data_IF_387760789453
#
_entry.id   IF_387760789453
#
_cell.length_a   1.000
_cell.length_b   1.000
_cell.length_c   1.000
_cell.angle_alpha   90.00
_cell.angle_beta   90.00
_cell.angle_gamma   90.00
#
_symmetry.space_group_name_H-M   'P 1'
#
loop_
_entity.id
_entity.type
_entity.pdbx_description
1 polymer ?
#
# COMPACT_ATOMS: atom_id res chain seq x y z
N UNK A 1 4.38 -22.02 3.25
CA UNK A 1 3.49 -21.94 1.83
C UNK A 1 2.24 -21.68 3.07
N UNK A 2 1.74 -20.60 2.94
CA UNK A 2 0.53 -20.01 3.32
C UNK A 2 -0.94 -20.64 2.78
N UNK A 3 -1.61 -21.63 3.70
CA UNK A 3 -2.72 -21.63 2.25
C UNK A 3 -3.77 -20.47 2.13
N UNK A 4 -3.96 -20.35 0.53
CA UNK A 4 -4.93 -19.52 -0.24
C UNK A 4 -6.26 -19.39 0.63
N UNK A 5 -6.99 -20.45 1.23
CA UNK A 5 -8.30 -20.18 2.13
C UNK A 5 -8.31 -19.33 3.07
N UNK A 6 -6.74 -19.24 4.28
CA UNK A 6 -6.60 -18.25 5.11
C UNK A 6 -7.01 -16.73 4.59
N UNK A 7 -6.25 -16.55 2.85
CA UNK A 7 -6.08 -15.13 2.84
C UNK A 7 -7.12 -14.71 2.09
N UNK A 8 -8.91 -15.70 1.83
CA UNK A 8 -10.02 -15.32 1.51
C UNK A 8 -10.25 -14.70 2.52
N UNK A 9 -10.69 -15.15 3.62
CA UNK A 9 -11.33 -14.89 5.33
C UNK A 9 -10.54 -13.58 5.18
N UNK A 10 -9.79 -13.13 6.06
CA UNK A 10 -9.42 -11.69 6.16
C UNK A 10 -9.12 -10.80 4.65
N UNK A 11 -9.41 -11.06 3.66
CA UNK A 11 -9.38 -9.65 2.37
C UNK A 11 -9.90 -8.90 2.83
N UNK A 12 -11.76 -8.70 3.58
CA UNK A 12 -11.92 -7.74 3.79
C UNK A 12 -11.16 -7.05 5.23
N UNK A 13 -10.29 -7.61 6.19
CA UNK A 13 -10.00 -7.29 6.96
C UNK A 13 -8.35 -6.70 7.02
N UNK A 14 -7.98 -6.79 5.32
CA UNK A 14 -7.04 -5.89 4.91
C UNK A 14 -6.85 -4.91 3.84
N UNK A 15 -8.46 -4.43 4.32
CA UNK A 15 -8.46 -3.56 3.49
C UNK A 15 -8.39 -2.02 3.72
N UNK A 16 -7.80 -1.17 3.76
CA UNK A 16 -8.20 0.40 4.12
C UNK A 16 -8.34 1.16 3.06
N UNK A 17 -9.90 2.43 3.44
CA UNK A 17 -10.03 2.87 2.84
C UNK A 17 -9.34 4.57 2.90
N UNK A 18 -8.64 4.94 1.71
CA UNK A 18 -8.31 6.14 1.76
C UNK A 18 -8.82 7.29 0.62
N UNK A 19 -9.62 8.63 1.76
CA UNK A 19 -10.06 9.11 1.08
C UNK A 19 -9.29 10.66 0.36
N UNK A 20 -9.73 11.94 -0.76
CA UNK A 20 -9.06 13.34 -0.35
C UNK A 20 -7.56 12.70 -1.05
N UNK A 21 -7.79 11.58 -2.41
CA UNK A 21 -6.54 11.34 -2.87
C UNK A 21 -5.98 12.95 -4.00
N UNK A 22 -4.69 13.54 -4.05
CA UNK A 22 -4.29 14.64 -4.65
C UNK A 22 -4.81 14.35 -6.29
N UNK A 23 -5.08 15.23 -6.81
CA UNK A 23 -5.46 14.98 -8.37
C UNK A 23 -4.40 14.83 -9.31
N UNK A 24 -4.04 13.50 -10.01
CA UNK A 24 -2.79 13.75 -10.27
C UNK A 24 -2.07 12.14 -9.39
N UNK A 25 -2.72 10.99 -8.76
CA UNK A 25 -2.27 10.27 -7.93
C UNK A 25 -1.96 9.58 -8.92
N UNK A 26 -1.11 8.44 -9.59
CA UNK A 26 -0.72 7.79 -10.62
C UNK A 26 -0.43 6.32 -10.20
N UNK A 27 -1.14 5.60 -10.95
CA UNK A 27 -0.96 3.83 -10.57
C UNK A 27 0.23 3.28 -10.70
N UNK A 28 1.19 4.66 -11.82
CA UNK A 28 2.95 4.03 -12.06
C UNK A 28 4.02 4.72 -11.75
N UNK A 29 4.92 4.64 -11.55
CA UNK A 29 6.13 4.99 -10.85
C UNK A 29 6.84 5.50 -12.48
N UNK A 30 6.25 6.52 -12.90
CA UNK A 30 7.44 7.57 -13.67
C UNK A 30 8.38 7.79 -13.27
N UNK A 31 9.41 7.43 -12.96
CA UNK A 31 10.80 7.65 -12.67
C UNK A 31 10.88 7.66 -11.31
N UNK A 32 11.95 6.61 -11.51
CA UNK A 32 12.88 6.09 -10.57
C UNK A 32 13.86 4.56 -10.83
N UNK A 33 14.10 4.84 -12.78
CA UNK A 33 15.05 3.80 -12.75
C UNK A 33 16.44 4.13 -11.83
N UNK A 34 16.54 4.07 -10.59
CA UNK A 34 18.30 3.65 -9.93
C UNK A 34 17.84 2.75 -8.67
N UNK A 35 16.90 2.12 -8.73
CA UNK A 35 17.63 0.91 -7.60
C UNK A 35 17.56 -0.29 -8.12
N UNK A 36 19.47 -0.60 -7.60
CA UNK A 36 20.02 -1.66 -8.65
C UNK A 36 19.62 -2.93 -7.75
N UNK A 37 18.41 -3.35 -7.14
CA UNK A 37 18.05 -4.17 -6.76
C UNK A 37 16.87 -4.06 -7.65
N UNK A 38 16.94 -5.31 -8.50
CA UNK A 38 15.86 -5.38 -9.54
C UNK A 38 15.11 -6.69 -9.18
N UNK A 39 14.44 -7.32 -7.79
CA UNK A 39 13.66 -8.86 -8.34
C UNK A 39 12.30 -8.31 -8.91
N UNK A 40 11.82 -8.58 -9.65
CA UNK A 40 10.49 -8.04 -10.27
C UNK A 40 9.23 -9.13 -10.15
N UNK A 41 8.29 -8.87 -9.52
CA UNK A 41 7.37 -9.69 -9.68
C UNK A 41 6.48 -8.88 -8.68
N UNK A 42 5.48 -7.76 -9.42
CA UNK A 42 4.48 -6.85 -8.93
C UNK A 42 5.24 -5.45 -8.81
N UNK A 43 5.19 -4.41 -10.10
CA UNK A 43 5.46 -3.21 -10.12
C UNK A 43 4.58 -2.85 -8.69
N UNK A 44 5.59 -2.05 -7.78
CA UNK A 44 4.51 -1.52 -6.66
C UNK A 44 4.45 -0.13 -7.64
N UNK A 45 3.08 0.22 -7.62
CA UNK A 45 2.59 1.61 -7.58
C UNK A 45 3.23 2.41 -6.57
N UNK A 46 3.41 3.84 -7.44
CA UNK A 46 4.23 4.35 -7.10
C UNK A 46 3.19 5.49 -5.47
N UNK A 47 2.24 5.06 -5.29
CA UNK A 47 1.64 5.50 -4.29
C UNK A 47 1.76 4.00 -3.26
N UNK A 48 1.36 2.83 -3.89
CA UNK A 48 1.88 2.13 -2.56
C UNK A 48 3.31 1.80 -2.14
N UNK A 49 4.26 2.11 -2.73
CA UNK A 49 5.78 2.54 -2.02
C UNK A 49 5.41 3.80 -1.44
N UNK A 50 4.64 5.28 -1.54
CA UNK A 50 4.90 6.31 -0.44
C UNK A 50 4.41 5.69 0.64
N UNK A 51 3.35 5.18 0.47
CA UNK A 51 2.20 4.54 1.83
C UNK A 51 3.04 3.43 2.70
N UNK A 52 3.77 2.80 1.80
CA UNK A 52 4.75 1.57 2.42
C UNK A 52 6.01 2.83 3.65
N UNK A 53 6.66 3.57 2.55
CA UNK A 53 7.75 4.50 3.49
C UNK A 53 7.62 5.57 4.28
N UNK A 54 6.19 5.75 4.35
CA UNK A 54 5.15 6.86 5.41
C UNK A 54 5.35 5.93 6.84
N UNK A 55 4.49 4.42 6.42
CA UNK A 55 4.69 3.63 7.74
C UNK A 55 6.25 3.21 8.29
N UNK A 56 6.69 2.80 7.50
CA UNK A 56 7.95 3.28 8.17
C UNK A 56 8.40 4.46 8.59
N UNK A 57 8.54 5.03 8.36
CA UNK A 57 9.09 6.35 8.98
C UNK A 57 8.15 7.00 10.31
N UNK A 58 7.37 6.53 10.65
CA UNK A 58 6.40 6.59 11.93
C UNK A 58 6.39 5.10 12.24
N UNK A 59 7.14 4.18 12.39
CA UNK A 59 7.04 3.06 12.55
C UNK A 59 5.97 1.88 13.06
N UNK A 60 5.09 2.40 12.25
CA UNK A 60 3.83 1.87 11.97
C UNK A 60 4.00 0.36 11.09
N UNK A 61 5.23 0.36 10.75
CA UNK A 61 5.80 -1.61 9.86
C UNK A 61 7.81 -1.22 9.74
N UNK A 62 7.93 -2.61 10.78
CA UNK A 62 9.33 -2.60 11.07
C UNK A 62 9.93 -3.22 10.06
N UNK A 63 9.67 -4.05 8.78
CA UNK A 63 9.52 -5.74 8.57
C UNK A 63 9.58 -5.55 6.88
N UNK A 64 10.40 -5.82 6.59
CA UNK A 64 11.06 -6.55 5.31
C UNK A 64 11.48 -6.33 3.99
N UNK A 65 12.41 -6.50 2.97
CA UNK A 65 12.38 -6.48 1.60
C UNK A 65 11.13 -6.16 1.04
N UNK A 66 9.82 -6.29 1.66
CA UNK A 66 8.81 -6.14 0.70
C UNK A 66 7.75 -4.87 1.50
N UNK A 67 7.12 -4.63 0.67
CA UNK A 67 6.27 -3.23 0.36
C UNK A 67 4.99 -4.09 1.73
N UNK A 68 4.64 -2.76 2.55
CA UNK A 68 3.58 -3.56 3.38
C UNK A 68 2.15 -3.23 2.22
N UNK A 69 1.93 -2.32 1.50
CA UNK A 69 0.79 -2.16 0.53
C UNK A 69 1.24 -3.48 -0.73
N UNK A 70 0.15 -4.74 -1.09
CA UNK A 70 0.32 -5.66 -1.72
C UNK A 70 -0.80 -5.56 -3.12
N UNK A 71 -1.86 -4.22 -2.66
CA UNK A 71 -2.30 -4.01 -3.79
C UNK A 71 -3.13 -2.80 -3.74
N UNK A 72 -2.95 -1.82 -4.59
CA UNK A 72 -4.20 -0.33 -5.02
C UNK A 72 -5.14 -0.78 -5.87
N UNK A 73 -6.41 -0.18 -5.51
CA UNK A 73 -7.31 0.25 -6.24
C UNK A 73 -7.19 1.70 -6.11
N UNK A 74 -7.53 2.30 -7.05
CA UNK A 74 -7.68 3.59 -7.64
C UNK A 74 -8.99 4.21 -8.41
N UNK A 75 -9.81 5.01 -7.43
CA UNK A 75 -11.21 6.22 -8.35
C UNK A 75 -10.49 7.13 -8.56
N UNK A 76 -10.26 7.93 -9.70
CA UNK A 76 -9.52 9.69 -9.82
C UNK A 76 -11.09 10.30 -10.01
N UNK A 77 -12.00 9.61 -10.34
CA UNK A 77 -13.12 10.29 -10.39
C UNK A 77 -13.65 10.71 -8.69
N UNK A 78 -14.07 9.70 -8.02
CA UNK A 78 -14.20 10.06 -6.75
C UNK A 78 -13.22 10.35 -5.72
N UNK A 79 -12.17 10.18 -6.02
CA UNK A 79 -10.31 10.72 -5.42
C UNK A 79 -10.52 9.36 -4.02
N UNK A 80 -10.55 8.43 -4.29
CA UNK A 80 -10.37 7.30 -3.21
C UNK A 80 -9.29 6.33 -3.41
N UNK A 81 -8.88 5.68 -3.01
CA UNK A 81 -7.97 4.43 -2.81
C UNK A 81 -8.60 3.18 -2.24
N UNK A 82 -8.48 2.08 -2.20
CA UNK A 82 -8.97 1.02 -1.28
C UNK A 82 -7.19 0.15 -1.50
N UNK A 83 -6.66 -0.39 -0.53
CA UNK A 83 -4.93 -0.14 -0.31
C UNK A 83 -5.42 -1.71 0.29
N UNK A 84 -4.72 -2.55 -0.53
CA UNK A 84 -4.99 -4.07 -0.02
C UNK A 84 -3.39 -4.54 0.66
N UNK A 85 -3.85 -4.67 2.60
CA UNK A 85 -2.38 -4.96 2.77
C UNK A 85 -2.27 -6.61 3.09
N UNK A 86 -0.50 -6.40 3.37
CA UNK A 86 -0.55 -8.19 3.59
C UNK A 86 -0.61 -8.59 4.85
N UNK A 87 -1.03 -7.88 5.91
CA UNK A 87 -1.84 -8.58 6.93
C UNK A 87 -2.57 -7.39 7.80
N UNK A 88 -3.60 -7.91 8.27
CA UNK A 88 -4.80 -7.34 8.83
C UNK A 88 -4.20 -6.69 10.13
N UNK A 89 -2.89 -7.12 10.87
CA UNK A 89 -2.20 -6.11 11.78
C UNK A 89 -1.66 -4.95 10.70
N UNK A 90 -1.09 -5.21 9.81
CA UNK A 90 -0.85 -3.57 8.86
C UNK A 90 -1.95 -2.93 8.63
N UNK A 91 -3.04 -3.64 8.27
CA UNK A 91 -4.15 -2.56 7.99
C UNK A 91 -4.65 -1.87 9.38
N UNK A 92 -4.85 -2.50 10.44
CA UNK A 92 -4.92 -2.08 11.59
C UNK A 92 -3.78 -0.75 11.81
N UNK A 93 -2.40 -1.10 11.41
CA UNK A 93 -1.61 -0.07 12.44
C UNK A 93 -1.44 1.58 11.10
N UNK A 94 -1.94 0.84 9.92
CA UNK A 94 -2.63 2.10 9.32
C UNK A 94 -3.08 2.96 9.07
N UNK A 95 -4.12 2.56 10.00
CA UNK A 95 -5.14 3.39 11.14
C UNK A 95 -4.65 4.94 11.55
N UNK A 96 -3.46 4.36 11.54
CA UNK A 96 -2.71 6.04 12.49
C UNK A 96 -2.58 6.94 11.42
N UNK A 97 -2.43 6.35 10.28
CA UNK A 97 -2.19 7.96 9.16
C UNK A 97 -3.42 8.21 8.89
N UNK A 98 -4.78 8.13 9.56
CA UNK A 98 -6.17 9.14 9.39
C UNK A 98 -5.18 10.64 9.57
N UNK A 99 -5.92 11.29 8.56
CA UNK A 99 -5.59 12.90 8.15
C UNK A 99 -4.25 13.14 8.10
N UNK A 100 -3.58 12.46 7.26
CA UNK A 100 -2.27 12.39 6.65
C UNK A 100 -2.33 13.08 6.13
N UNK A 101 -1.48 14.55 5.48
CA UNK A 101 -1.19 15.23 4.02
C UNK A 101 -0.49 14.61 2.92
N UNK A 102 -1.18 14.43 1.77
CA UNK A 102 -0.61 13.78 1.00
C UNK A 102 0.52 14.58 -0.20
#
# INVERSE_FOLDING_TARGET
MIPSQLTRVTRHARRVYVGDLPTGVDEQLEGSSTSPFHFTQHIPYASSLWFSCVMVGIGAYFTGPDLAVVDIYINRENKYAILEMRSVALASNAMVLDGIIF
#
